data_IF_493210140709
#
_entry.id   IF_493210140709
#
_cell.length_a   1.000
_cell.length_b   1.000
_cell.length_c   1.000
_cell.angle_alpha   90.00
_cell.angle_beta   90.00
_cell.angle_gamma   90.00
#
_symmetry.space_group_name_H-M   'P 1'
#
loop_
_entity.id
_entity.type
_entity.pdbx_description
1 polymer ?
#
# COMPACT_ATOMS: atom_id res chain seq x y z
N UNK A 1 20.31 -16.41 -12.54
CA UNK A 1 20.50 -15.36 -13.50
C UNK A 1 20.24 -15.87 -14.94
N UNK A 2 19.74 -14.69 -15.94
CA UNK A 2 19.53 -14.98 -17.48
C UNK A 2 20.54 -14.05 -17.44
N UNK A 3 20.31 -14.88 -19.40
CA UNK A 3 21.17 -13.72 -20.16
C UNK A 3 20.72 -13.33 -21.49
N UNK A 4 20.16 -12.27 -22.09
CA UNK A 4 19.81 -12.45 -23.11
C UNK A 4 21.05 -11.08 -24.28
N UNK A 5 20.81 -11.82 -25.39
CA UNK A 5 21.85 -11.16 -26.62
C UNK A 5 21.16 -10.66 -27.70
N UNK A 6 20.87 -9.01 -28.03
CA UNK A 6 19.77 -8.60 -29.22
C UNK A 6 21.01 -8.24 -29.72
N UNK A 7 20.95 -8.00 -31.05
CA UNK A 7 21.38 -7.24 -32.23
C UNK A 7 20.20 -6.16 -32.48
N UNK A 8 20.54 -4.33 -32.52
CA UNK A 8 19.56 -3.79 -33.32
C UNK A 8 20.00 -3.65 -34.95
N UNK A 9 18.50 -3.49 -35.46
CA UNK A 9 18.01 -3.61 -37.23
C UNK A 9 18.20 -1.90 -36.91
N UNK A 10 17.75 -2.13 -38.57
CA UNK A 10 18.18 -0.49 -39.44
C UNK A 10 16.97 0.39 -38.60
N UNK A 11 15.78 0.11 -38.12
CA UNK A 11 15.16 0.62 -37.14
C UNK A 11 15.14 1.89 -35.74
N UNK A 12 16.02 0.71 -35.34
CA UNK A 12 16.08 0.60 -33.97
C UNK A 12 18.04 1.99 -33.93
N UNK A 13 18.66 1.42 -35.06
CA UNK A 13 19.67 2.46 -35.07
C UNK A 13 19.62 3.63 -34.66
N UNK A 14 20.92 4.33 -33.91
CA UNK A 14 20.87 5.39 -33.12
C UNK A 14 20.12 5.79 -31.92
N UNK A 15 19.14 4.83 -31.66
CA UNK A 15 18.21 4.64 -30.77
C UNK A 15 19.02 4.58 -29.02
N UNK A 16 18.44 5.17 -28.10
CA UNK A 16 19.04 4.94 -26.95
C UNK A 16 19.46 3.78 -26.27
N UNK A 17 19.94 3.30 -25.48
CA UNK A 17 20.35 1.46 -25.77
C UNK A 17 18.89 1.21 -24.47
N UNK A 18 18.74 2.61 -23.48
CA UNK A 18 18.01 2.55 -22.28
C UNK A 18 16.30 1.87 -22.87
N UNK A 19 16.17 2.86 -23.97
CA UNK A 19 15.05 2.71 -25.01
C UNK A 19 15.05 1.34 -25.96
N UNK A 20 15.73 0.92 -26.34
CA UNK A 20 16.05 0.03 -27.17
C UNK A 20 15.63 -1.10 -26.17
N UNK A 21 16.62 -1.36 -25.22
CA UNK A 21 15.89 -2.57 -24.17
C UNK A 21 14.71 -2.86 -23.77
N UNK A 22 13.84 -1.49 -23.58
CA UNK A 22 13.05 -1.36 -23.06
C UNK A 22 11.58 -2.48 -23.87
N UNK A 23 12.17 -1.67 -25.68
CA UNK A 23 11.19 -2.50 -26.14
C UNK A 23 11.71 -3.87 -26.20
N UNK A 24 12.91 -4.58 -26.19
CA UNK A 24 12.80 -5.87 -26.41
C UNK A 24 12.43 -6.49 -24.86
N UNK A 25 12.37 -5.68 -23.93
CA UNK A 25 12.01 -6.38 -22.66
C UNK A 25 10.57 -5.88 -22.00
N UNK A 26 9.74 -5.70 -22.38
CA UNK A 26 8.37 -4.80 -22.41
C UNK A 26 7.80 -5.25 -21.18
N UNK A 27 8.18 -6.21 -20.22
CA UNK A 27 7.69 -6.72 -19.27
C UNK A 27 8.76 -5.72 -18.09
N UNK A 28 9.82 -5.48 -18.18
CA UNK A 28 11.04 -4.72 -17.73
C UNK A 28 10.83 -2.95 -17.46
N UNK A 29 10.88 -2.31 -16.69
CA UNK A 29 10.54 -0.84 -16.26
C UNK A 29 12.19 -0.31 -16.74
N UNK A 30 11.77 0.87 -18.00
CA UNK A 30 12.81 1.48 -18.67
C UNK A 30 13.92 1.86 -17.37
N UNK A 31 13.28 2.46 -16.17
CA UNK A 31 14.54 2.92 -15.07
C UNK A 31 14.82 1.55 -14.34
N UNK A 32 14.67 0.38 -14.04
CA UNK A 32 15.24 -0.94 -14.01
C UNK A 32 16.05 -1.07 -14.64
N UNK A 33 16.11 -1.19 -15.95
CA UNK A 33 17.19 -1.43 -17.16
C UNK A 33 18.51 -0.17 -17.22
N UNK A 34 17.93 0.81 -16.66
CA UNK A 34 19.02 2.06 -16.29
C UNK A 34 19.83 1.98 -15.21
N UNK A 35 19.07 0.71 -14.23
CA UNK A 35 19.65 0.43 -12.92
C UNK A 35 21.36 -0.01 -13.41
N UNK A 36 20.35 -1.67 -14.30
CA UNK A 36 21.16 -2.36 -14.62
C UNK A 36 22.67 -2.03 -15.62
N UNK A 37 22.08 -1.32 -16.21
CA UNK A 37 23.26 -0.78 -16.86
C UNK A 37 24.29 0.42 -16.31
N UNK A 38 23.80 0.77 -15.17
CA UNK A 38 24.68 1.73 -14.09
C UNK A 38 25.60 0.81 -13.78
N UNK A 39 25.45 -0.63 -13.54
CA UNK A 39 25.72 -1.70 -12.98
C UNK A 39 26.85 -2.45 -13.78
N UNK A 40 26.30 -2.36 -14.21
CA UNK A 40 27.54 -2.96 -15.22
C UNK A 40 27.22 -4.10 -16.07
N UNK A 41 25.61 -4.81 -15.86
CA UNK A 41 24.74 -5.71 -16.03
C UNK A 41 24.32 -5.60 -17.54
N UNK A 42 24.90 -4.86 -18.50
CA UNK A 42 24.57 -4.59 -19.45
C UNK A 42 25.67 -3.94 -20.36
N UNK A 43 26.31 -4.46 -21.24
CA UNK A 43 27.50 -4.50 -22.07
C UNK A 43 27.02 -4.33 -23.98
N UNK A 44 28.15 -3.87 -24.54
CA UNK A 44 28.13 -3.78 -25.87
C UNK A 44 29.28 -3.76 -26.30
N UNK A 45 29.60 -5.33 -27.28
CA UNK A 45 30.77 -5.20 -27.92
C UNK A 45 31.19 -5.62 -27.20
N UNK A 46 30.97 -6.36 -25.66
CA UNK A 46 31.92 -6.63 -24.52
C UNK A 46 32.03 -5.65 -23.44
N UNK A 47 31.72 -4.37 -23.63
CA UNK A 47 32.11 -2.91 -23.28
C UNK A 47 30.89 -2.40 -22.06
N UNK A 48 30.81 -1.86 -20.84
CA UNK A 48 30.02 -1.55 -20.70
C UNK A 48 29.76 0.00 -21.01
N UNK A 49 28.53 0.03 -21.14
CA UNK A 49 28.06 1.42 -21.76
C UNK A 49 27.22 2.37 -20.68
N UNK A 50 26.64 3.82 -20.68
CA UNK A 50 26.23 4.33 -19.97
C UNK A 50 24.55 4.37 -20.53
N UNK A 51 23.58 4.33 -20.23
CA UNK A 51 22.19 4.55 -20.35
C UNK A 51 21.47 5.63 -21.51
N UNK A 52 22.81 6.87 -21.89
CA UNK A 52 22.45 7.43 -23.16
C UNK A 52 23.38 7.28 -24.93
N UNK A 53 24.20 6.30 -24.07
CA UNK A 53 24.57 5.57 -26.04
C UNK A 53 23.40 4.92 -26.80
N UNK A 54 24.27 5.45 -27.97
CA UNK A 54 22.92 5.12 -29.01
C UNK A 54 23.70 3.90 -30.16
N UNK A 55 22.43 2.92 -29.72
CA UNK A 55 23.25 2.01 -30.79
C UNK A 55 23.11 1.59 -32.15
N UNK A 56 24.07 0.75 -32.27
CA UNK A 56 24.28 0.78 -33.97
C UNK A 56 24.27 -0.49 -33.83
N UNK A 57 24.04 -0.51 -35.75
CA UNK A 57 23.91 -1.66 -36.90
C UNK A 57 25.07 -2.54 -36.75
N UNK A 58 24.93 -3.97 -35.77
CA UNK A 58 25.74 -4.64 -35.67
C UNK A 58 26.50 -4.79 -34.26
N UNK A 59 26.02 -4.07 -33.51
CA UNK A 59 26.41 -4.01 -31.99
C UNK A 59 25.71 -5.26 -31.71
N UNK A 60 26.05 -6.16 -31.04
CA UNK A 60 26.15 -7.25 -29.99
C UNK A 60 26.18 -6.84 -28.56
N UNK A 61 24.58 -6.37 -28.19
CA UNK A 61 23.96 -5.84 -26.98
C UNK A 61 23.86 -7.49 -26.04
N UNK A 62 24.38 -6.93 -24.87
CA UNK A 62 24.62 -8.68 -23.74
C UNK A 62 23.82 -7.55 -22.56
N UNK A 63 23.03 -8.39 -21.91
CA UNK A 63 21.84 -8.26 -20.73
C UNK A 63 22.22 -9.39 -19.91
N UNK A 64 22.46 -9.04 -18.17
CA UNK A 64 22.64 -9.83 -18.03
C UNK A 64 21.71 -9.73 -16.65
N UNK A 65 20.52 -10.18 -16.56
CA UNK A 65 19.26 -10.29 -15.72
C UNK A 65 19.78 -11.14 -14.41
N UNK A 66 20.11 -10.25 -13.01
CA UNK A 66 19.99 -10.85 -11.91
C UNK A 66 19.30 -11.46 -11.50
N UNK A 67 18.65 -12.47 -11.31
CA UNK A 67 17.44 -13.41 -10.45
C UNK A 67 17.33 -11.93 -9.18
N UNK A 68 15.97 -11.71 -9.47
CA UNK A 68 15.31 -11.04 -8.19
C UNK A 68 16.17 -11.79 -6.66
N UNK A 69 16.78 -10.33 -5.82
CA UNK A 69 17.00 -10.71 -4.46
C UNK A 69 16.18 -10.63 -4.04
N UNK A 70 14.87 -11.71 -4.19
CA UNK A 70 14.06 -11.68 -2.37
C UNK A 70 14.93 -11.37 -1.40
N UNK A 71 14.92 -10.39 -0.30
CA UNK A 71 15.23 -10.15 0.83
C UNK A 71 14.69 -11.06 1.47
N UNK A 72 15.48 -12.07 2.50
CA UNK A 72 14.95 -13.42 3.28
C UNK A 72 14.07 -12.56 4.34
N UNK A 73 12.79 -12.76 4.09
CA UNK A 73 11.83 -11.70 5.49
C UNK A 73 12.03 -12.85 6.49
N UNK A 74 12.25 -12.26 7.50
CA UNK A 74 13.02 -12.92 8.72
C UNK A 74 11.62 -12.88 9.71
N UNK A 75 11.56 -13.67 10.55
CA UNK A 75 10.76 -13.52 11.73
C UNK A 75 10.96 -13.51 12.71
N UNK A 76 10.55 -11.85 13.09
CA UNK A 76 10.79 -11.38 14.40
C UNK A 76 9.88 -11.60 15.75
N UNK A 77 9.98 -11.05 16.72
CA UNK A 77 9.46 -11.10 17.69
C UNK A 77 9.55 -9.73 18.12
N UNK A 78 8.15 -9.28 17.74
CA UNK A 78 7.57 -8.11 18.08
C UNK A 78 6.28 -8.34 18.32
N UNK A 79 5.90 -7.74 19.59
CA UNK A 79 4.55 -7.79 20.12
C UNK A 79 3.25 -7.32 19.53
N UNK A 80 2.51 -8.30 19.06
CA UNK A 80 1.07 -8.10 18.32
C UNK A 80 -0.02 -7.89 19.10
N UNK A 81 -0.99 -6.64 19.10
CA UNK A 81 -2.09 -6.53 19.79
C UNK A 81 -3.05 -7.24 19.09
N UNK A 82 -3.62 -8.26 19.90
CA UNK A 82 -4.54 -9.34 19.16
C UNK A 82 -5.98 -9.17 19.73
N UNK A 83 -6.50 -8.81 18.37
CA UNK A 83 -8.12 -8.50 19.06
C UNK A 83 -8.85 -10.08 19.02
N UNK A 84 -8.42 -11.20 18.69
CA UNK A 84 -8.83 -12.10 18.10
C UNK A 84 -7.59 -13.26 17.56
N UNK A 85 -8.01 -14.55 17.21
CA UNK A 85 -7.27 -15.68 17.25
C UNK A 85 -8.20 -16.88 16.92
N UNK A 86 -7.88 -17.20 15.89
CA UNK A 86 -8.85 -19.35 15.70
C UNK A 86 -7.56 -19.69 15.22
N UNK A 87 -8.15 -21.09 14.04
CA UNK A 87 -7.09 -21.84 13.44
C UNK A 87 -7.04 -21.51 11.87
N UNK A 88 -8.14 -20.14 11.17
CA UNK A 88 -8.16 -19.95 10.11
C UNK A 88 -7.62 -18.23 10.33
N UNK A 89 -7.71 -17.24 10.70
CA UNK A 89 -7.62 -15.68 10.88
C UNK A 89 -6.69 -15.67 12.10
N UNK A 90 -6.49 -14.57 12.59
CA UNK A 90 -5.45 -13.61 12.94
C UNK A 90 -6.14 -11.93 13.08
N UNK A 91 -6.91 -11.40 13.86
CA UNK A 91 -7.11 -10.11 13.96
C UNK A 91 -6.29 -9.06 14.46
N UNK A 92 -5.22 -8.23 14.28
CA UNK A 92 -4.76 -7.60 15.29
C UNK A 92 -5.12 -6.08 15.01
N UNK A 93 -4.56 -5.58 16.05
CA UNK A 93 -5.00 -3.69 16.12
C UNK A 93 -3.53 -3.13 15.72
N UNK A 94 -3.16 -2.88 14.33
CA UNK A 94 -1.90 -2.43 13.96
C UNK A 94 -1.75 -1.57 14.59
N UNK A 95 -0.55 -1.24 15.13
CA UNK A 95 0.33 0.17 15.46
C UNK A 95 0.47 1.21 14.35
N UNK A 96 0.41 2.51 14.96
CA UNK A 96 1.30 3.63 13.73
C UNK A 96 2.67 2.99 13.99
N UNK A 97 2.90 3.83 12.66
CA UNK A 97 4.39 3.75 12.35
C UNK A 97 5.29 2.16 11.89
N UNK A 98 3.90 1.02 12.01
CA UNK A 98 4.50 0.22 11.02
C UNK A 98 3.69 -0.42 10.18
N UNK A 99 5.11 -0.58 8.76
CA UNK A 99 4.13 -0.99 7.98
C UNK A 99 3.62 -2.64 7.79
N UNK A 100 2.16 -3.08 6.32
CA UNK A 100 2.25 -4.43 6.91
C UNK A 100 2.55 -5.22 6.05
N UNK A 101 3.61 -5.22 4.70
CA UNK A 101 4.69 -6.27 4.21
C UNK A 101 6.19 -5.32 3.75
N UNK A 102 7.02 -5.85 3.73
CA UNK A 102 8.30 -5.64 3.30
C UNK A 102 8.01 -5.10 1.90
N UNK A 103 9.20 -3.58 1.90
CA UNK A 103 8.98 -2.74 0.68
C UNK A 103 10.24 -2.27 0.64
N UNK A 104 10.50 -1.89 -0.53
CA UNK A 104 11.98 -0.54 -0.48
C UNK A 104 12.23 0.59 0.69
N UNK A 105 13.16 0.15 1.37
CA UNK A 105 13.43 0.75 2.43
C UNK A 105 12.48 -0.14 4.05
N UNK A 106 11.74 -0.56 3.76
CA UNK A 106 11.22 -1.78 5.18
C UNK A 106 11.39 -2.96 5.12
N UNK A 107 12.49 -3.48 5.01
CA UNK A 107 12.30 -5.03 4.87
C UNK A 107 12.48 -5.69 6.13
N UNK A 108 12.44 -4.83 7.53
CA UNK A 108 12.31 -5.53 9.01
C UNK A 108 11.04 -4.71 9.80
N UNK A 109 10.77 -5.42 10.48
CA UNK A 109 9.43 -4.83 11.79
C UNK A 109 8.22 -4.14 11.14
N UNK A 110 8.09 -5.19 10.02
CA UNK A 110 6.59 -5.36 9.57
C UNK A 110 5.36 -5.87 10.46
N UNK A 111 4.44 -6.29 10.03
CA UNK A 111 3.39 -7.01 10.39
C UNK A 111 3.42 -8.27 10.20
N UNK A 112 4.32 -8.60 8.65
CA UNK A 112 4.65 -9.97 8.10
C UNK A 112 5.93 -10.70 8.90
N UNK A 113 7.01 -9.67 9.34
CA UNK A 113 7.91 -10.31 10.44
C UNK A 113 7.40 -10.70 11.67
N UNK A 114 6.29 -10.13 12.22
CA UNK A 114 5.76 -9.81 13.63
C UNK A 114 4.99 -11.22 13.23
N UNK A 115 3.93 -11.71 12.41
CA UNK A 115 3.31 -12.96 12.36
C UNK A 115 4.12 -13.84 11.48
N UNK A 116 4.83 -13.89 11.17
CA UNK A 116 5.57 -14.96 11.04
C UNK A 116 6.43 -15.62 12.07
N UNK A 117 6.68 -14.60 13.05
CA UNK A 117 7.44 -15.04 14.30
C UNK A 117 5.99 -16.05 15.12
N UNK A 118 4.87 -15.31 15.11
CA UNK A 118 3.84 -15.44 15.67
C UNK A 118 3.20 -16.75 15.51
N UNK A 119 2.86 -16.68 14.09
CA UNK A 119 2.15 -18.11 13.79
C UNK A 119 3.33 -19.25 13.13
N UNK A 120 4.20 -19.17 13.18
CA UNK A 120 5.05 -19.81 12.87
C UNK A 120 4.81 -20.39 11.47
N UNK A 121 4.60 -21.96 10.86
CA UNK A 121 4.01 -22.52 10.16
C UNK A 121 2.97 -22.28 9.87
N UNK A 122 1.90 -21.93 10.45
CA UNK A 122 0.83 -21.51 9.81
C UNK A 122 0.32 -19.91 9.42
N UNK A 123 0.77 -19.75 8.54
CA UNK A 123 0.47 -18.65 7.99
C UNK A 123 0.03 -19.28 5.93
N UNK A 124 -1.15 -18.69 5.34
CA UNK A 124 -1.33 -18.89 4.29
C UNK A 124 -0.24 -18.15 3.34
N UNK A 125 0.50 -19.05 2.34
CA UNK A 125 1.60 -19.28 1.27
C UNK A 125 1.15 -18.69 -0.48
N UNK A 126 0.03 -18.50 -0.22
CA UNK A 126 -0.90 -17.94 -1.62
C UNK A 126 0.11 -16.58 -2.18
N UNK A 127 0.17 -15.51 -1.62
CA UNK A 127 1.04 -14.44 -1.96
C UNK A 127 2.35 -14.54 -1.86
N UNK A 128 2.96 -15.60 -1.59
CA UNK A 128 4.21 -15.97 -1.83
C UNK A 128 5.23 -15.92 -0.53
N UNK A 129 6.20 -15.56 -0.19
CA UNK A 129 7.27 -15.74 0.70
C UNK A 129 7.46 -14.09 1.36
N UNK A 130 6.60 -12.83 0.03
CA UNK A 130 6.87 -11.28 0.50
C UNK A 130 5.77 -10.91 1.54
N UNK A 131 4.65 -11.94 1.06
CA UNK A 131 2.86 -11.13 2.16
C UNK A 131 2.28 -12.84 2.33
N UNK A 132 3.22 -13.69 2.89
CA UNK A 132 2.17 -14.88 3.81
C UNK A 132 1.62 -14.25 4.81
N UNK A 133 -0.14 -15.02 4.64
CA UNK A 133 -1.07 -14.34 5.04
C UNK A 133 -1.91 -13.00 4.90
N UNK A 134 -1.42 -12.18 4.41
CA UNK A 134 -1.68 -11.17 4.37
C UNK A 134 -2.37 -10.79 2.30
N UNK A 135 -4.02 -10.31 3.09
CA UNK A 135 -4.90 -10.17 1.61
C UNK A 135 -5.54 -8.90 1.71
N UNK A 136 -5.36 -7.90 2.91
CA UNK A 136 -5.19 -6.67 2.45
C UNK A 136 -4.21 -5.73 3.79
N UNK A 137 -4.77 -4.11 3.19
CA UNK A 137 -3.62 -3.99 3.69
C UNK A 137 -3.88 -2.42 4.24
N UNK A 138 -3.75 -1.64 5.64
CA UNK A 138 -3.42 -0.05 5.85
C UNK A 138 -2.00 0.23 5.62
N UNK A 139 -2.29 1.62 5.65
CA UNK A 139 -0.94 2.49 5.39
C UNK A 139 -0.18 2.42 6.56
N UNK A 140 1.16 2.56 6.79
CA UNK A 140 2.16 2.72 7.84
C UNK A 140 1.95 3.14 9.38
N UNK A 141 1.35 4.67 8.97
CA UNK A 141 0.49 5.57 9.91
C UNK A 141 -1.01 5.47 10.05
N UNK A 142 -1.60 4.64 9.35
CA UNK A 142 -3.06 4.05 9.44
C UNK A 142 -2.87 3.16 10.56
N UNK A 143 -3.79 2.82 11.62
CA UNK A 143 -4.13 2.08 13.20
C UNK A 143 -4.68 1.41 13.38
N UNK A 144 -5.36 0.40 13.50
CA UNK A 144 -6.43 -0.28 13.56
C UNK A 144 -6.80 -2.01 13.17
N UNK A 145 -7.54 -2.30 12.93
CA UNK A 145 -7.86 -3.46 12.13
C UNK A 145 -7.40 -4.19 11.21
N UNK A 146 -6.93 -5.44 11.05
CA UNK A 146 -6.24 -5.87 10.12
C UNK A 146 -6.36 -7.43 10.08
N UNK A 147 -6.59 -8.14 9.00
CA UNK A 147 -6.76 -9.68 9.28
C UNK A 147 -5.86 -9.94 8.41
N UNK A 148 -5.14 -11.61 8.81
CA UNK A 148 -4.32 -12.12 8.55
C UNK A 148 -4.65 -13.70 8.57
N UNK A 149 -4.42 -14.48 7.58
CA UNK A 149 -5.01 -15.67 7.09
C UNK A 149 -4.11 -16.39 7.79
N UNK A 150 -4.22 -17.18 8.30
CA UNK A 150 -3.15 -18.54 8.80
C UNK A 150 -3.39 -19.88 8.06
N UNK A 151 -4.63 -20.27 7.05
CA UNK A 151 -4.32 -20.89 6.21
C UNK A 151 -4.50 -20.41 4.82
N UNK A 152 -4.66 -21.50 3.84
CA UNK A 152 -4.79 -21.03 2.28
C UNK A 152 -6.42 -21.01 2.12
N UNK A 153 -7.06 -22.02 2.68
CA UNK A 153 -8.49 -22.00 2.59
C UNK A 153 -9.31 -20.30 3.03
N UNK A 154 -8.76 -20.16 4.04
CA UNK A 154 -9.46 -18.90 4.92
C UNK A 154 -8.71 -17.93 3.59
N UNK A 155 -7.33 -17.46 2.90
CA UNK A 155 -6.90 -16.59 2.57
C UNK A 155 -7.53 -16.35 1.52
N UNK A 156 -8.14 -17.63 0.85
CA UNK A 156 -9.01 -17.69 -0.68
C UNK A 156 -10.52 -17.06 0.19
N UNK A 157 -11.03 -17.50 1.01
CA UNK A 157 -12.27 -16.97 1.43
C UNK A 157 -12.12 -15.21 1.40
N UNK A 158 -11.47 -14.77 2.09
CA UNK A 158 -10.99 -13.35 2.37
C UNK A 158 -10.61 -12.68 1.41
N UNK A 159 -10.02 -13.09 0.38
CA UNK A 159 -9.67 -12.77 -1.22
C UNK A 159 -10.87 -12.17 -2.14
N UNK A 160 -11.94 -13.63 -2.13
CA UNK A 160 -12.89 -13.39 -2.56
C UNK A 160 -13.94 -12.23 -2.10
N UNK A 161 -14.09 -12.75 -0.85
CA UNK A 161 -14.91 -11.37 -0.31
C UNK A 161 -14.48 -10.25 -0.07
N UNK A 162 -13.03 -9.78 -0.28
CA UNK A 162 -12.67 -8.52 -0.92
C UNK A 162 -12.71 -7.95 -2.24
N UNK A 163 -13.16 -8.85 -3.11
CA UNK A 163 -13.19 -8.50 -4.63
C UNK A 163 -14.40 -8.64 -4.77
N UNK A 164 -15.34 -9.44 -4.04
CA UNK A 164 -16.70 -8.83 -4.36
C UNK A 164 -17.15 -7.47 -3.50
N UNK A 165 -16.49 -6.58 -2.48
CA UNK A 165 -16.45 -5.81 -1.20
C UNK A 165 -17.73 -5.86 -0.06
N UNK A 166 -17.34 -7.62 0.14
CA UNK A 166 -18.83 -7.53 1.06
C UNK A 166 -18.19 -7.52 2.49
N UNK A 167 -16.40 -7.23 2.38
CA UNK A 167 -16.24 -7.25 3.72
C UNK A 167 -16.41 -5.35 4.85
N UNK A 168 -17.00 -4.94 5.10
CA UNK A 168 -17.43 -4.46 6.55
C UNK A 168 -15.62 -3.20 6.72
N UNK A 169 -15.69 -2.44 6.02
CA UNK A 169 -14.67 -2.04 7.01
C UNK A 169 -14.80 0.01 6.97
N UNK A 170 -15.01 -0.01 8.40
CA UNK A 170 -15.13 1.43 8.65
C UNK A 170 -13.88 2.02 9.74
N UNK A 171 -13.53 3.43 9.20
CA UNK A 171 -12.30 3.79 9.28
C UNK A 171 -12.84 5.04 10.78
N UNK A 172 -12.12 5.55 11.46
CA UNK A 172 -12.71 6.90 12.04
C UNK A 172 -11.14 7.93 11.28
N UNK A 173 -11.44 9.07 11.04
CA UNK A 173 -10.58 10.03 10.53
C UNK A 173 -10.95 11.62 10.89
N UNK A 174 -10.56 12.22 11.35
CA UNK A 174 -10.14 13.74 11.49
C UNK A 174 -9.43 14.05 10.69
N UNK A 175 -10.41 15.53 9.94
CA UNK A 175 -10.63 15.58 8.40
C UNK A 175 -10.21 17.86 8.95
N UNK A 176 -9.61 18.20 7.85
CA UNK A 176 -9.06 19.67 8.06
C UNK A 176 -10.57 20.01 7.55
N UNK A 177 -11.36 21.55 8.16
CA UNK A 177 -12.48 21.91 8.07
C UNK A 177 -13.41 21.42 8.30
N UNK A 178 -14.88 22.17 8.17
CA UNK A 178 -15.57 22.03 8.63
C UNK A 178 -16.83 21.21 7.09
N UNK A 179 -17.05 19.97 7.63
CA UNK A 179 -18.07 19.38 6.54
C UNK A 179 -19.41 19.88 6.74
N UNK A 180 -20.19 20.36 5.66
CA UNK A 180 -21.26 20.92 5.31
C UNK A 180 -22.44 20.10 5.93
N UNK A 181 -22.10 18.84 5.08
CA UNK A 181 -23.16 17.23 4.89
C UNK A 181 -22.86 16.97 5.90
N UNK A 182 -23.94 16.10 6.48
CA UNK A 182 -23.90 14.87 7.77
C UNK A 182 -23.53 13.98 7.59
N UNK A 183 -23.66 13.65 6.06
CA UNK A 183 -23.14 12.43 5.67
C UNK A 183 -22.99 12.57 3.57
N UNK A 184 -22.34 12.22 3.23
CA UNK A 184 -21.80 12.06 1.66
C UNK A 184 -21.46 11.05 1.23
N UNK A 185 -20.99 10.97 0.07
CA UNK A 185 -20.29 9.53 -0.74
C UNK A 185 -19.25 10.85 -1.71
N UNK A 186 -17.75 9.91 -1.81
CA UNK A 186 -16.72 10.81 -2.76
C UNK A 186 -16.36 9.44 -3.50
N UNK A 187 -16.75 9.77 -4.61
CA UNK A 187 -16.91 8.80 -6.10
C UNK A 187 -15.52 9.33 -6.80
N UNK A 188 -14.73 8.77 -7.31
CA UNK A 188 -13.20 9.19 -8.15
C UNK A 188 -12.60 7.71 -8.10
N UNK A 189 -11.55 7.34 -9.59
CA UNK A 189 -11.13 6.70 -9.60
C UNK A 189 -9.67 6.92 -8.92
N UNK A 190 -8.83 6.17 -8.20
CA UNK A 190 -7.70 6.67 -7.80
C UNK A 190 -6.98 5.34 -8.53
N UNK A 191 -5.54 6.50 -8.96
CA UNK A 191 -4.36 5.79 -9.69
C UNK A 191 -3.28 6.78 -9.06
N UNK A 192 -1.80 6.11 -9.96
CA UNK A 192 -0.91 6.80 -9.97
C UNK A 192 -0.40 8.52 -9.71
N UNK A 193 -0.55 8.99 -9.17
CA UNK A 193 -0.42 10.72 -9.47
C UNK A 193 0.65 10.99 -10.66
N UNK A 194 1.11 12.09 -11.67
CA UNK A 194 1.03 11.68 -12.97
C UNK A 194 2.66 11.75 -12.68
N UNK A 195 2.85 13.31 -12.19
CA UNK A 195 4.39 13.66 -11.50
C UNK A 195 5.42 13.24 -10.22
N UNK A 196 4.24 12.64 -9.39
CA UNK A 196 4.89 12.39 -7.89
C UNK A 196 4.48 11.47 -7.92
N UNK A 197 5.87 10.03 -7.74
CA UNK A 197 5.30 8.72 -8.00
C UNK A 197 5.11 8.40 -6.31
N UNK A 198 5.31 8.95 -5.27
CA UNK A 198 4.88 8.64 -3.55
C UNK A 198 3.25 8.95 -3.62
N UNK A 199 2.66 9.48 -4.64
CA UNK A 199 1.44 10.02 -4.01
C UNK A 199 0.57 9.52 -5.06
N UNK A 200 -0.79 9.02 -4.89
CA UNK A 200 -1.82 8.72 -5.58
C UNK A 200 -2.77 9.98 -5.38
N UNK A 201 -3.50 9.61 -6.69
CA UNK A 201 -4.47 11.17 -6.83
C UNK A 201 -5.59 10.84 -7.84
N UNK A 202 -7.15 11.26 -7.75
CA UNK A 202 -8.03 11.14 -8.21
C UNK A 202 -7.64 11.49 -10.16
N UNK A 203 -7.34 9.96 -10.69
CA UNK A 203 -7.03 9.97 -12.19
C UNK A 203 -7.73 8.86 -12.84
N UNK A 204 -8.45 9.67 -13.68
CA UNK A 204 -9.55 9.18 -14.21
C UNK A 204 -9.44 8.81 -15.62
N UNK A 205 -8.25 8.64 -16.03
CA UNK A 205 -7.26 7.75 -17.24
C UNK A 205 -6.78 6.67 -16.96
N UNK A 206 -6.58 6.42 -15.95
CA UNK A 206 -5.69 5.16 -15.39
C UNK A 206 -6.04 4.87 -14.09
N UNK A 207 -6.99 5.71 -13.15
CA UNK A 207 -7.09 4.86 -12.04
C UNK A 207 -8.23 4.06 -12.11
N UNK A 208 -8.19 3.03 -11.00
CA UNK A 208 -9.13 2.39 -10.58
C UNK A 208 -10.61 2.77 -10.02
N UNK A 209 -11.27 2.54 -9.92
CA UNK A 209 -12.56 2.85 -8.95
C UNK A 209 -12.80 2.49 -7.80
N UNK A 210 -13.02 3.71 -7.03
CA UNK A 210 -13.07 3.97 -5.68
C UNK A 210 -14.04 4.62 -4.89
N UNK A 211 -14.88 4.04 -3.98
CA UNK A 211 -15.87 4.70 -3.14
C UNK A 211 -15.80 4.63 -2.08
N UNK A 212 -16.06 5.54 -1.25
CA UNK A 212 -16.05 5.85 0.04
C UNK A 212 -17.14 6.87 0.85
N UNK A 213 -17.77 6.52 1.58
CA UNK A 213 -18.82 6.86 2.23
C UNK A 213 -18.37 7.79 3.36
N UNK A 214 -18.86 8.60 3.94
CA UNK A 214 -18.09 9.17 5.26
C UNK A 214 -19.78 9.47 5.98
N UNK A 215 -19.62 9.80 7.19
CA UNK A 215 -20.61 10.46 7.97
C UNK A 215 -19.91 11.10 9.16
N UNK A 216 -20.54 12.44 9.42
CA UNK A 216 -19.97 13.11 10.30
C UNK A 216 -19.99 12.90 11.75
N UNK A 217 -19.41 12.65 12.70
CA UNK A 217 -19.28 12.47 13.94
C UNK A 217 -19.81 13.62 15.19
N UNK A 218 -18.74 14.14 14.67
CA UNK A 218 -18.30 15.75 15.39
C UNK A 218 -17.76 16.82 14.83
N UNK A 219 -18.01 18.30 14.87
CA UNK A 219 -17.70 19.35 14.47
C UNK A 219 -16.99 19.87 15.67
N UNK A 220 -15.95 20.55 14.93
CA UNK A 220 -14.65 21.54 15.75
C UNK A 220 -14.40 22.83 15.37
N UNK A 221 -15.62 23.34 14.59
CA UNK A 221 -14.96 24.51 13.85
C UNK A 221 -14.01 24.35 12.81
N UNK A 222 -12.73 24.23 13.14
CA UNK A 222 -11.59 23.89 12.26
C UNK A 222 -11.02 22.42 11.58
N UNK A 223 -12.33 21.74 12.38
CA UNK A 223 -11.91 19.88 11.97
C UNK A 223 -13.08 19.32 12.36
N UNK A 224 -13.31 18.70 11.68
CA UNK A 224 -14.07 17.59 11.65
C UNK A 224 -13.98 16.31 12.30
N UNK A 225 -14.98 15.44 13.04
CA UNK A 225 -14.44 13.81 12.99
C UNK A 225 -15.74 13.24 12.04
N UNK A 226 -14.97 11.65 11.26
CA UNK A 226 -15.87 11.80 10.81
C UNK A 226 -15.59 10.20 10.68
N UNK A 227 -16.65 9.44 10.61
CA UNK A 227 -16.27 7.45 9.98
C UNK A 227 -16.56 7.95 8.65
N UNK A 228 -15.95 7.28 8.54
CA UNK A 228 -15.68 6.32 6.67
C UNK A 228 -15.66 5.40 6.60
N UNK A 229 -16.99 4.64 5.48
CA UNK A 229 -17.44 3.58 5.04
C UNK A 229 -16.44 2.96 3.76
N UNK A 230 -15.82 2.00 3.63
CA UNK A 230 -15.08 1.66 2.30
C UNK A 230 -15.88 0.36 1.19
N UNK A 231 -16.10 0.88 0.34
CA UNK A 231 -16.71 -0.09 -0.91
C UNK A 231 -14.85 -1.30 -1.37
N UNK A 232 -14.54 0.00 -1.50
CA UNK A 232 -13.35 0.03 -2.57
C UNK A 232 -12.08 -0.22 -1.21
N UNK A 233 -11.20 -0.69 -1.69
CA UNK A 233 -9.63 -0.77 -1.01
C UNK A 233 -8.17 -0.21 -1.72
N UNK A 234 -8.44 1.28 -2.15
CA UNK A 234 -7.31 1.51 -3.10
C UNK A 234 -6.41 2.18 -2.06
N UNK A 235 -5.23 2.07 -2.65
CA UNK A 235 -4.04 2.59 -2.02
C UNK A 235 -4.40 4.23 -1.74
N UNK A 236 -4.10 4.51 -0.31
CA UNK A 236 -4.56 6.01 0.08
C UNK A 236 -5.45 6.83 0.07
N UNK A 237 -6.77 5.77 0.26
CA UNK A 237 -8.02 5.95 -0.72
C UNK A 237 -8.83 6.83 0.00
N UNK A 238 -9.15 6.84 1.01
CA UNK A 238 -9.59 7.88 2.31
C UNK A 238 -8.95 8.98 2.43
N UNK A 239 -7.66 9.41 2.17
CA UNK A 239 -6.82 10.28 2.04
C UNK A 239 -7.24 11.16 1.00
N UNK A 240 -6.51 10.54 -0.12
CA UNK A 240 -6.79 10.86 -1.61
C UNK A 240 -8.68 11.68 -1.90
N UNK A 241 -9.21 10.65 -1.45
CA UNK A 241 -11.16 11.37 -1.66
C UNK A 241 -11.32 12.57 -0.74
N UNK A 242 -10.79 12.26 0.58
CA UNK A 242 -10.73 13.73 1.54
C UNK A 242 -9.82 14.63 1.64
N UNK A 243 -8.85 14.77 0.82
CA UNK A 243 -8.04 15.69 0.08
C UNK A 243 -9.38 15.91 -1.13
N UNK A 244 -9.24 15.24 -1.76
CA UNK A 244 -9.88 15.99 -3.15
C UNK A 244 -11.22 17.15 -3.10
N UNK A 245 -12.12 16.52 -2.50
CA UNK A 245 -13.30 17.33 -1.41
C UNK A 245 -12.70 18.90 -0.54
N UNK A 246 -11.50 18.75 -0.45
CA UNK A 246 -11.13 20.20 0.49
C UNK A 246 -10.82 19.95 2.07
N UNK A 247 -10.76 18.48 2.44
CA UNK A 247 -10.86 18.46 3.55
C UNK A 247 -9.73 17.18 4.20
N UNK A 248 -8.82 17.35 4.06
CA UNK A 248 -7.40 16.18 3.27
C UNK A 248 -7.23 16.01 5.06
N UNK A 249 -6.66 14.94 5.36
CA UNK A 249 -6.78 14.26 6.59
C UNK A 249 -5.87 15.20 7.81
N UNK A 250 -6.04 15.62 8.96
CA UNK A 250 -5.20 15.76 9.66
C UNK A 250 -3.69 15.38 10.02
N UNK A 251 -2.54 16.01 10.24
CA UNK A 251 -1.73 15.14 10.30
C UNK A 251 -1.00 14.27 9.17
N UNK A 252 -1.48 14.22 7.94
CA UNK A 252 -0.99 13.50 6.85
C UNK A 252 -0.24 14.83 6.03
N UNK A 253 1.07 14.26 6.18
CA UNK A 253 2.02 15.15 5.12
C UNK A 253 2.25 15.05 3.82
N UNK A 254 1.08 14.32 3.09
CA UNK A 254 1.29 13.72 1.96
C UNK A 254 0.17 14.61 1.14
N UNK A 255 -1.03 14.56 1.69
CA UNK A 255 -2.05 15.76 0.87
C UNK A 255 -2.83 16.40 2.26
N UNK A 256 -2.27 16.86 3.04
CA UNK A 256 -2.66 17.42 3.99
C UNK A 256 -2.19 18.58 3.95
N UNK A 257 -1.96 20.28 4.68
CA UNK A 257 -1.21 21.45 4.59
C UNK A 257 0.20 20.87 5.03
N UNK A 258 1.12 21.97 4.19
CA UNK A 258 2.45 21.64 4.81
C UNK A 258 3.04 21.85 6.35
N UNK A 259 1.96 22.55 7.17
CA UNK A 259 2.21 22.81 8.57
C UNK A 259 0.82 22.08 9.13
N UNK A 260 1.25 20.76 10.08
CA UNK A 260 0.34 20.42 11.13
C UNK A 260 0.32 21.21 12.53
N UNK A 261 -0.76 21.70 12.95
CA UNK A 261 -0.77 22.92 14.46
C UNK A 261 -0.39 21.43 15.19
N UNK A 262 -0.82 20.87 15.09
CA UNK A 262 -0.32 19.25 16.09
C UNK A 262 1.01 18.74 16.07
N UNK A 263 1.82 19.43 16.80
CA UNK A 263 3.34 19.11 16.78
C UNK A 263 3.64 17.67 17.04
N UNK A 264 3.04 17.14 17.65
CA UNK A 264 3.10 15.62 18.53
C UNK A 264 2.00 14.22 17.18
N UNK A 265 1.55 14.75 16.29
CA UNK A 265 1.13 13.80 15.76
C UNK A 265 2.17 13.32 14.34
N UNK A 266 2.45 11.97 14.24
CA UNK A 266 3.24 11.38 13.20
C UNK A 266 2.21 10.81 12.47
N UNK A 267 2.40 11.08 11.12
CA UNK A 267 0.99 11.41 10.11
C UNK A 267 -0.18 11.21 10.47
N UNK A 268 -1.23 10.76 9.52
CA UNK A 268 -2.30 10.65 9.29
C UNK A 268 -3.59 10.65 10.55
N UNK A 269 -4.62 11.34 11.33
CA UNK A 269 -5.55 10.71 11.88
C UNK A 269 -6.21 9.65 11.19
N UNK A 270 -6.11 8.49 11.37
CA UNK A 270 -7.08 7.60 10.51
C UNK A 270 -6.99 6.36 11.11
N UNK A 271 -7.70 5.36 11.53
CA UNK A 271 -8.28 4.53 12.32
C UNK A 271 -8.88 3.70 11.83
N UNK A 272 -8.30 2.51 10.74
CA UNK A 272 -9.68 1.15 10.81
C UNK A 272 -9.67 0.83 12.47
N UNK A 273 -11.45 0.89 12.49
CA UNK A 273 -12.01 0.99 13.43
C UNK A 273 -13.27 0.12 13.53
N UNK A 274 -13.10 -0.43 12.50
CA UNK A 274 -14.13 -2.30 12.37
C UNK A 274 -13.91 -2.50 11.28
N UNK A 275 -13.37 -4.15 11.43
CA UNK A 275 -13.35 -5.26 10.11
C UNK A 275 -14.58 -6.18 10.42
N UNK A 276 -15.33 -6.85 9.56
CA UNK A 276 -16.60 -7.81 9.85
C UNK A 276 -16.38 -8.06 8.50
N UNK A 277 -16.49 -9.40 8.46
CA UNK A 277 -16.42 -10.36 7.17
C UNK A 277 -17.20 -11.68 7.56
N UNK A 278 -17.14 -12.71 6.45
CA UNK A 278 -17.82 -13.85 7.20
C UNK A 278 -17.19 -15.11 6.99
N UNK A 279 -16.77 -15.44 8.29
CA UNK A 279 -16.01 -16.27 8.94
C UNK A 279 -15.70 -17.66 7.69
N UNK A 280 -14.30 -17.75 7.64
CA UNK A 280 -13.96 -18.26 6.35
C UNK A 280 -14.09 -20.09 6.42
N UNK A 281 -14.88 -20.86 7.58
CA UNK A 281 -14.99 -21.82 8.32
C UNK A 281 -16.32 -22.26 9.09
N UNK A 282 -17.09 -21.42 9.22
CA UNK A 282 -18.00 -21.15 9.98
C UNK A 282 -19.04 -20.78 9.12
N UNK A 283 -18.87 -19.89 8.38
CA UNK A 283 -19.92 -18.84 7.57
C UNK A 283 -20.69 -18.60 8.54
N UNK A 284 -20.07 -17.92 9.23
CA UNK A 284 -21.09 -16.51 10.03
C UNK A 284 -20.09 -16.11 9.92
N UNK A 285 -21.04 -14.39 10.03
CA UNK A 285 -20.88 -13.28 10.09
C UNK A 285 -20.31 -12.50 11.80
N UNK A 286 -19.12 -11.94 11.57
CA UNK A 286 -18.46 -11.64 12.22
C UNK A 286 -17.37 -10.35 12.61
N UNK A 287 -17.45 -9.51 13.43
CA UNK A 287 -17.33 -7.96 13.51
C UNK A 287 -16.19 -7.82 14.80
N UNK A 288 -15.62 -7.10 14.18
CA UNK A 288 -14.37 -6.62 15.33
C UNK A 288 -13.93 -5.37 15.56
N UNK A 289 -13.99 -4.62 16.25
CA UNK A 289 -13.61 -3.45 16.94
C UNK A 289 -11.81 -3.09 17.48
N UNK A 290 -11.45 -1.99 16.84
CA UNK A 290 -10.04 -1.66 17.39
C UNK A 290 -10.05 -0.46 18.08
N UNK A 291 -9.98 -0.60 19.69
CA UNK A 291 -10.09 1.03 20.42
C UNK A 291 -9.38 2.08 19.60
N UNK A 292 -9.89 3.17 19.61
CA UNK A 292 -9.06 4.53 18.94
C UNK A 292 -7.75 4.66 20.03
N UNK A 293 -7.03 4.71 19.49
CA UNK A 293 -5.26 5.16 19.85
C UNK A 293 -5.25 6.23 21.02
N UNK A 294 -4.62 6.35 21.94
CA UNK A 294 -4.67 7.18 22.80
C UNK A 294 -4.11 8.71 22.55
N UNK A 295 -3.59 8.86 21.61
CA UNK A 295 -2.79 10.21 20.36
C UNK A 295 -4.17 10.43 19.92
N UNK A 296 -5.03 9.52 19.63
CA UNK A 296 -6.30 10.02 18.98
C UNK A 296 -7.35 10.29 19.81
N UNK A 297 -7.57 9.77 20.72
CA UNK A 297 -8.98 10.18 21.60
C UNK A 297 -8.19 11.61 22.84
N UNK A 298 -6.99 12.19 22.92
CA UNK A 298 -6.32 12.97 23.34
C UNK A 298 -6.49 13.95 22.58
N UNK A 299 -6.45 14.15 21.08
CA UNK A 299 -6.61 15.26 20.20
C UNK A 299 -8.07 15.65 20.53
N UNK A 300 -8.68 14.70 19.70
CA UNK A 300 -10.50 14.76 19.85
C UNK A 300 -10.86 15.21 21.50
N UNK A 301 -10.42 14.87 22.54
CA UNK A 301 -10.63 15.93 24.19
C UNK A 301 -10.25 17.32 24.22
N UNK A 302 -8.63 17.19 23.48
CA UNK A 302 -8.29 18.78 23.73
C UNK A 302 -9.09 19.58 22.28
N UNK A 303 -10.02 19.07 21.34
CA UNK A 303 -10.53 19.79 20.50
C UNK A 303 -12.27 20.00 21.27
N UNK A 304 -12.81 19.46 21.88
CA UNK A 304 -13.55 19.82 22.61
C UNK A 304 -13.63 20.89 23.85
N UNK A 305 -12.67 21.24 24.41
CA UNK A 305 -12.05 22.17 25.64
C UNK A 305 -12.24 23.69 24.70
#
# INVERSE_FOLDING_TARGET
>A
MEIYTFTPDEEQKNLRIDKFLSEQLPDQSRSYLQKLLKEGNVTVNEKTVKANYKVQLFDTVKLELPEPECPDILPEDIPLDILYEDEDVLIINKPKGMVVHPSAGHYTHTVVNAVMFHCKEHLSGINGVMRPGIVHRIDMDTTGAIVICKNDMAHQSLADQLKEHSITRKYRALVHGNLKEDEGTVEGPIGRHATDRKKMAINYKNGKPAVTHYKVLERFGAYTFIECQLETGRTHQIRVHMASIGHPLVGDITYGPAKCPFKHLQGQCLHAMVLGFVHPRTNEYIEFSAPLPEYFTDLLENLRK
#
